data_IF_699076404285
#
_entry.id   IF_699076404285
#
_cell.length_a   1.000
_cell.length_b   1.000
_cell.length_c   1.000
_cell.angle_alpha   90.00
_cell.angle_beta   90.00
_cell.angle_gamma   90.00
#
_symmetry.space_group_name_H-M   'P 1'
#
loop_
_entity.id
_entity.type
_entity.pdbx_description
1 polymer ?
#
# COMPACT_ATOMS: atom_id res chain seq x y z
N UNK A 1 12.49 0.25 37.51
CA UNK A 1 12.57 0.92 36.81
C UNK A 1 11.39 0.32 35.34
N UNK A 2 10.15 0.32 35.88
CA UNK A 2 9.21 0.14 34.83
C UNK A 2 9.30 0.48 34.10
N UNK A 3 9.48 -0.12 32.92
CA UNK A 3 8.92 -0.42 31.05
C UNK A 3 7.51 -0.21 30.99
N UNK A 4 6.54 1.93 31.03
CA UNK A 4 5.64 1.70 30.73
C UNK A 4 5.16 1.57 29.65
N UNK A 5 4.34 0.94 29.38
CA UNK A 5 3.86 0.20 28.60
C UNK A 5 3.27 1.53 27.37
N UNK A 6 4.11 2.49 26.52
CA UNK A 6 3.64 3.70 25.79
C UNK A 6 2.81 2.76 24.99
N UNK A 7 1.39 2.73 24.71
CA UNK A 7 0.40 2.05 23.85
C UNK A 7 0.62 2.78 22.34
N UNK A 8 0.37 1.92 21.17
CA UNK A 8 0.79 2.32 20.10
C UNK A 8 -0.01 3.22 20.06
N UNK A 9 0.35 4.47 19.80
CA UNK A 9 -0.73 5.86 19.45
C UNK A 9 -1.12 5.73 17.96
N UNK A 10 -0.50 5.41 17.05
CA UNK A 10 -0.47 4.98 15.62
C UNK A 10 -0.23 3.44 15.22
N UNK A 11 -1.58 2.87 14.49
CA UNK A 11 -0.97 1.86 14.04
C UNK A 11 -1.77 1.03 12.98
N UNK A 12 -1.98 -0.36 12.52
CA UNK A 12 -2.95 -1.01 11.74
C UNK A 12 -3.06 -2.20 11.75
N UNK A 13 -3.93 -2.58 11.01
CA UNK A 13 -3.82 -3.99 10.07
C UNK A 13 -3.99 -4.12 9.18
N UNK A 14 -3.68 -5.48 8.38
CA UNK A 14 -3.97 -6.67 7.66
C UNK A 14 -4.82 -7.59 7.77
N UNK A 15 -5.53 -7.67 6.84
CA UNK A 15 -6.59 -8.84 6.68
C UNK A 15 -6.35 -9.17 5.15
N UNK A 16 -5.74 -10.70 5.12
CA UNK A 16 -5.91 -11.79 4.00
C UNK A 16 -6.97 -12.64 3.70
N UNK A 17 -7.33 -12.94 2.57
CA UNK A 17 -8.18 -13.98 2.24
C UNK A 17 -8.17 -14.56 1.28
N UNK A 18 -7.87 -15.65 1.58
CA UNK A 18 -7.46 -16.69 -0.15
C UNK A 18 -9.38 -17.68 -0.23
N UNK A 19 -10.18 -17.01 -1.76
CA UNK A 19 -10.78 -17.85 -1.73
C UNK A 19 -9.89 -19.26 -3.32
N UNK A 20 -10.78 -20.67 -3.23
CA UNK A 20 -10.22 -21.36 -4.08
C UNK A 20 -11.70 -20.86 -5.64
N UNK A 21 -10.77 -21.39 -6.39
CA UNK A 21 -11.86 -21.85 -8.19
C UNK A 21 -13.61 -21.94 -7.85
N UNK A 22 -14.19 -22.41 -6.39
CA UNK A 22 -15.09 -22.25 -6.46
C UNK A 22 -15.58 -21.25 -5.86
N UNK A 23 -15.04 -20.18 -5.31
CA UNK A 23 -15.02 -19.08 -4.16
C UNK A 23 -15.40 -19.40 -2.87
N UNK A 24 -14.54 -20.87 -2.51
CA UNK A 24 -14.32 -21.13 -1.11
C UNK A 24 -13.76 -20.59 -0.50
N UNK A 25 -13.50 -20.11 0.62
CA UNK A 25 -12.28 -19.45 1.78
C UNK A 25 -11.84 -20.72 1.80
N UNK A 26 -10.12 -20.89 1.31
CA UNK A 26 -9.07 -21.78 1.71
C UNK A 26 -8.49 -21.19 3.30
N UNK A 27 -8.05 -19.82 3.32
CA UNK A 27 -7.05 -18.86 3.69
C UNK A 27 -7.62 -17.73 4.72
N UNK A 28 -7.67 -17.74 5.87
CA UNK A 28 -7.91 -16.03 6.04
C UNK A 28 -6.78 -15.53 7.51
N UNK A 29 -5.97 -14.65 7.33
CA UNK A 29 -5.53 -14.05 8.12
C UNK A 29 -5.76 -12.92 8.53
N UNK A 30 -5.68 -12.23 9.14
CA UNK A 30 -5.68 -11.17 10.18
C UNK A 30 -4.66 -11.11 11.46
N UNK A 31 -3.58 -9.63 10.90
CA UNK A 31 -2.56 -9.48 12.00
C UNK A 31 -2.13 -7.96 12.03
N UNK A 32 -1.51 -7.58 13.35
CA UNK A 32 -1.21 -6.32 13.46
C UNK A 32 -0.13 -5.88 11.85
N UNK A 33 -0.44 -4.67 11.31
CA UNK A 33 0.62 -3.89 10.01
C UNK A 33 1.87 -3.68 11.00
N UNK A 34 3.13 -3.61 10.56
CA UNK A 34 4.57 -3.13 10.13
C UNK A 34 4.25 -1.63 9.74
N UNK A 35 4.34 -0.57 10.80
CA UNK A 35 3.33 0.16 10.54
C UNK A 35 3.73 0.88 9.30
N UNK A 36 4.44 1.69 8.96
CA UNK A 36 4.55 2.78 8.14
C UNK A 36 5.75 3.17 7.91
N UNK A 37 6.32 3.76 6.47
CA UNK A 37 7.07 3.74 6.22
C UNK A 37 7.87 5.23 6.81
N UNK A 38 8.97 5.45 6.21
CA UNK A 38 9.58 7.63 6.75
C UNK A 38 8.84 8.02 6.14
N UNK A 39 8.18 7.82 4.65
CA UNK A 39 7.65 8.54 4.02
C UNK A 39 6.11 9.21 4.65
N UNK A 40 5.44 8.18 5.41
CA UNK A 40 4.40 9.32 6.38
C UNK A 40 5.10 10.38 7.19
N UNK A 41 6.04 9.81 8.07
CA UNK A 41 6.48 10.91 8.81
C UNK A 41 6.96 12.12 8.06
N UNK A 42 7.25 11.98 7.01
CA UNK A 42 7.65 13.27 5.91
C UNK A 42 6.38 13.99 5.87
N UNK A 43 5.18 12.99 5.71
CA UNK A 43 4.19 14.06 5.10
C UNK A 43 3.48 14.98 6.37
N UNK A 44 3.82 14.44 7.66
CA UNK A 44 3.38 14.97 8.70
C UNK A 44 4.35 16.34 8.65
N UNK A 45 5.79 16.42 8.41
CA UNK A 45 6.35 17.39 7.95
C UNK A 45 6.05 18.12 7.21
N UNK A 46 4.68 18.36 6.25
CA UNK A 46 4.18 19.16 5.86
C UNK A 46 3.47 20.50 6.44
N UNK A 47 3.35 20.20 7.62
CA UNK A 47 2.65 20.84 8.78
C UNK A 47 3.65 21.95 9.60
N UNK A 48 4.98 21.54 9.39
CA UNK A 48 6.05 22.38 9.97
C UNK A 48 7.05 22.88 8.74
N UNK A 49 6.79 22.57 7.92
CA UNK A 49 8.16 22.71 6.75
C UNK A 49 7.52 23.15 5.64
N UNK A 50 6.28 23.35 5.37
CA UNK A 50 5.57 23.66 4.53
C UNK A 50 5.62 22.30 2.80
N UNK A 51 6.80 21.25 3.58
CA UNK A 51 7.38 20.61 1.99
C UNK A 51 7.05 18.76 3.10
N UNK A 52 6.81 18.01 1.72
CA UNK A 52 6.70 16.84 2.17
C UNK A 52 8.04 16.10 1.11
N UNK A 53 9.09 15.64 1.84
CA UNK A 53 10.23 14.93 0.91
C UNK A 53 10.02 13.57 0.83
N UNK A 54 9.88 12.79 -0.33
CA UNK A 54 9.75 11.44 -0.44
C UNK A 54 10.80 11.13 -1.22
N UNK A 55 10.81 9.76 -1.22
CA UNK A 55 11.77 8.63 -2.35
C UNK A 55 10.48 8.10 -3.13
N UNK A 56 10.44 8.17 -4.25
CA UNK A 56 9.44 8.09 -5.59
C UNK A 56 9.84 6.63 -5.41
N UNK A 57 8.73 5.79 -6.18
CA UNK A 57 9.18 4.35 -6.39
C UNK A 57 10.16 3.82 -7.29
N UNK A 58 10.57 4.85 -7.90
CA UNK A 58 11.67 5.05 -8.81
C UNK A 58 13.68 5.27 -7.51
N UNK A 59 12.78 5.43 -6.85
CA UNK A 59 14.29 5.77 -6.23
C UNK A 59 14.79 7.14 -5.88
N UNK A 60 13.73 8.06 -6.57
CA UNK A 60 14.28 9.96 -6.83
C UNK A 60 13.44 10.16 -5.88
N UNK A 61 14.32 11.29 -5.23
CA UNK A 61 14.38 11.54 -4.06
C UNK A 61 13.12 13.22 -4.64
N UNK A 62 12.23 13.83 -3.81
CA UNK A 62 11.38 14.63 -4.12
C UNK A 62 10.57 15.17 -3.38
N UNK A 63 9.68 15.84 -3.54
CA UNK A 63 9.18 16.95 -2.58
C UNK A 63 7.98 17.82 -3.10
N UNK A 64 6.96 17.59 -2.50
CA UNK A 64 5.32 18.46 -2.17
C UNK A 64 5.15 19.63 -1.60
N UNK A 65 5.09 20.51 -2.00
CA UNK A 65 4.73 22.03 -1.42
C UNK A 65 3.16 22.16 -1.11
N UNK A 66 2.55 23.37 0.26
CA UNK A 66 1.00 24.06 -0.30
C UNK A 66 1.24 25.18 -1.10
N UNK A 67 -0.22 25.31 -1.87
CA UNK A 67 -0.01 26.42 -2.64
C UNK A 67 0.56 27.24 -3.13
N UNK A 68 1.27 27.51 -1.84
CA UNK A 68 1.88 29.28 -1.69
C UNK A 68 3.34 29.12 -2.27
N UNK A 69 3.58 28.22 -2.36
CA UNK A 69 5.07 28.12 -3.02
C UNK A 69 4.82 28.00 -4.51
N UNK A 70 6.14 28.56 -5.35
CA UNK A 70 6.07 29.82 -6.55
C UNK A 70 5.93 28.75 -7.13
N UNK A 71 6.28 26.88 -7.32
CA UNK A 71 6.13 25.96 -7.80
C UNK A 71 5.94 24.78 -7.43
N UNK A 72 5.47 23.57 -7.95
CA UNK A 72 6.07 22.32 -6.75
C UNK A 72 5.01 21.99 -5.83
N UNK A 73 3.63 22.50 -6.26
CA UNK A 73 2.64 21.88 -5.42
C UNK A 73 1.81 20.56 -5.01
N UNK A 74 1.36 20.15 -3.83
CA UNK A 74 0.63 19.18 -3.99
C UNK A 74 -1.38 19.59 -4.98
N UNK A 75 -1.23 18.92 -5.82
CA UNK A 75 -2.37 19.25 -6.35
C UNK A 75 -3.82 17.70 -6.24
N UNK A 76 -3.08 16.77 -6.26
CA UNK A 76 -3.96 16.14 -5.62
C UNK A 76 -3.23 14.64 -4.97
N UNK A 77 -3.93 13.57 -4.04
CA UNK A 77 -3.52 12.71 -3.95
C UNK A 77 -4.17 11.40 -3.55
N UNK A 78 -4.20 10.16 -4.15
CA UNK A 78 -4.93 9.12 -3.86
C UNK A 78 -4.61 7.59 -3.96
N UNK A 79 -5.31 6.72 -2.74
CA UNK A 79 -4.84 5.77 -2.94
C UNK A 79 -5.96 4.64 -3.43
N UNK A 80 -7.02 5.29 -4.21
CA UNK A 80 -8.32 4.64 -4.74
C UNK A 80 -7.30 4.30 -6.44
N UNK A 81 -6.70 2.70 -6.46
CA UNK A 81 -6.14 3.00 -7.71
C UNK A 81 -7.75 2.16 -8.12
N UNK A 82 -7.78 2.60 -9.58
CA UNK A 82 -9.00 1.78 -10.58
C UNK A 82 -8.25 0.25 -11.06
N UNK A 83 -9.08 -0.43 -11.67
CA UNK A 83 -9.08 -1.58 -11.48
C UNK A 83 -7.90 -1.77 -12.63
N UNK A 84 -7.13 -2.56 -12.85
CA UNK A 84 -5.71 -3.02 -13.70
C UNK A 84 -4.81 -1.70 -13.22
N UNK A 85 -4.79 -1.15 -12.66
CA UNK A 85 -3.73 -0.09 -12.07
C UNK A 85 -2.89 -0.87 -11.37
N UNK A 86 -1.02 -0.72 -11.72
CA UNK A 86 -0.25 -1.39 -10.97
C UNK A 86 0.75 -0.80 -10.00
N UNK A 87 0.74 0.65 -10.37
CA UNK A 87 1.63 1.67 -9.34
C UNK A 87 0.67 2.35 -8.08
N UNK A 88 -0.51 2.28 -7.91
CA UNK A 88 -0.78 2.72 -6.71
C UNK A 88 -1.63 1.69 -6.28
N UNK A 89 -2.35 2.11 -4.64
CA UNK A 89 -3.80 1.35 -4.32
C UNK A 89 -2.63 -0.01 -3.04
N UNK A 90 -3.53 -0.68 -2.72
CA UNK A 90 -3.04 -2.54 -2.55
C UNK A 90 -2.14 -2.92 -3.57
N UNK A 91 -1.48 -3.20 -3.37
CA UNK A 91 -0.08 -3.96 -4.57
C UNK A 91 0.55 -4.79 -3.80
N UNK A 92 0.68 -6.23 -4.24
CA UNK A 92 1.05 -7.36 -4.15
C UNK A 92 2.56 -7.70 -4.34
N UNK A 93 3.16 -8.51 -3.76
CA UNK A 93 4.61 -8.65 -3.87
C UNK A 93 5.11 -9.98 -3.59
N UNK A 94 6.17 -10.77 -3.86
CA UNK A 94 6.57 -12.44 -3.63
C UNK A 94 8.21 -12.49 -2.79
N UNK A 95 8.16 -10.67 -2.45
CA UNK A 95 10.05 -10.96 -1.63
C UNK A 95 9.38 -11.57 -0.04
N UNK A 96 10.36 -11.85 0.89
CA UNK A 96 10.37 -12.01 2.00
C UNK A 96 11.45 -11.04 2.41
N UNK A 97 11.76 -10.30 2.16
CA UNK A 97 12.96 -9.40 2.92
C UNK A 97 11.94 -8.32 3.93
N UNK A 98 12.72 -8.71 5.09
CA UNK A 98 11.98 -8.02 6.18
C UNK A 98 12.03 -6.68 5.98
N UNK A 99 10.95 -5.94 6.74
CA UNK A 99 10.80 -4.61 6.58
C UNK A 99 11.54 -3.68 7.00
N UNK A 100 11.78 -2.88 6.29
CA UNK A 100 12.84 -1.95 6.87
C UNK A 100 12.00 -0.42 6.36
N UNK A 101 12.32 0.83 7.35
CA UNK A 101 11.33 1.90 7.35
C UNK A 101 11.86 3.38 6.55
N UNK A 102 12.67 2.55 5.22
CA UNK A 102 13.71 3.78 4.48
C UNK A 102 13.59 2.72 3.36
N UNK A 103 12.85 2.20 2.65
CA UNK A 103 12.14 1.44 1.68
C UNK A 103 11.14 2.13 1.31
N UNK A 104 11.24 2.40 -0.35
CA UNK A 104 10.05 3.00 -0.71
C UNK A 104 9.69 1.99 -2.25
N UNK A 105 9.67 1.01 -2.11
CA UNK A 105 8.92 -0.07 -3.21
C UNK A 105 8.79 -1.81 -2.53
N UNK A 106 8.46 -2.40 -2.91
CA UNK A 106 7.47 -3.55 -2.33
C UNK A 106 9.51 -4.30 -3.42
N UNK A 107 9.64 -5.36 -2.29
CA UNK A 107 10.99 -6.34 -2.81
C UNK A 107 10.30 -6.89 -4.14
N UNK A 108 9.75 -7.54 -4.59
CA UNK A 108 9.36 -7.96 -5.99
C UNK A 108 8.09 -7.89 -6.01
N UNK A 109 7.64 -7.23 -6.59
CA UNK A 109 6.04 -6.53 -7.28
C UNK A 109 5.66 -7.67 -7.99
N UNK A 110 4.77 -8.46 -8.27
CA UNK A 110 3.61 -9.03 -8.89
C UNK A 110 2.67 -8.27 -9.62
N UNK A 111 3.32 -8.16 -10.97
CA UNK A 111 2.86 -7.37 -12.16
C UNK A 111 0.88 -7.53 -12.04
N UNK A 112 0.75 -6.86 -12.35
CA UNK A 112 -1.15 -6.67 -13.02
C UNK A 112 -0.89 -7.87 -14.32
N UNK A 113 -1.76 -8.38 -14.37
CA UNK A 113 -1.79 -9.02 -15.59
C UNK A 113 -2.42 -10.85 -15.84
N UNK A 114 -2.63 -11.14 -16.69
CA UNK A 114 -2.93 -12.65 -16.60
C UNK A 114 -2.22 -13.77 -17.29
N UNK A 115 -0.94 -13.48 -17.49
CA UNK A 115 0.34 -13.97 -17.80
C UNK A 115 0.94 -15.03 -16.51
N UNK A 116 1.66 -15.76 -17.27
CA UNK A 116 2.28 -16.55 -16.14
C UNK A 116 3.53 -15.24 -14.75
N UNK A 117 2.49 -15.81 -13.78
CA UNK A 117 3.14 -15.29 -12.31
C UNK A 117 2.63 -13.68 -12.52
N UNK A 118 1.35 -13.29 -12.77
CA UNK A 118 0.76 -12.17 -13.03
C UNK A 118 -0.77 -12.17 -12.26
N UNK A 119 -1.17 -10.96 -11.41
CA UNK A 119 -2.19 -11.50 -10.92
C UNK A 119 -3.56 -10.55 -11.36
N UNK A 120 -4.36 -10.31 -11.81
CA UNK A 120 -5.40 -8.90 -12.09
C UNK A 120 -6.04 -8.81 -11.21
N UNK A 121 -5.52 -7.47 -10.98
CA UNK A 121 -5.57 -6.81 -9.81
C UNK A 121 -7.23 -6.05 -10.46
N UNK A 122 -8.07 -5.96 -9.35
CA UNK A 122 -9.19 -5.24 -9.36
C UNK A 122 -8.76 -4.07 -8.94
N UNK A 123 -10.12 -2.96 -8.43
CA UNK A 123 -10.01 -1.51 -8.38
C UNK A 123 -9.53 -1.18 -6.80
N UNK A 124 -9.30 -0.74 -6.12
CA UNK A 124 -8.78 -0.73 -4.21
C UNK A 124 -9.96 0.57 -4.37
N UNK A 125 -11.17 0.09 -3.11
CA UNK A 125 -11.58 0.54 -2.10
C UNK A 125 -11.96 0.88 -1.12
N UNK A 126 -12.76 1.96 -0.55
CA UNK A 126 -12.78 2.51 0.94
C UNK A 126 -13.89 1.41 1.45
N UNK A 127 -13.35 -0.13 2.23
CA UNK A 127 -14.51 -1.35 2.95
C UNK A 127 -14.98 -0.77 3.99
N UNK A 128 -14.61 0.15 4.39
CA UNK A 128 -15.04 0.61 6.33
C UNK A 128 -14.14 1.62 6.48
N UNK A 129 -14.84 2.22 7.76
CA UNK A 129 -14.20 3.74 8.12
C UNK A 129 -14.91 4.44 9.41
N UNK A 130 -14.05 4.57 10.16
CA UNK A 130 -14.76 5.53 11.59
C UNK A 130 -13.90 6.64 12.08
N UNK A 131 -13.96 7.11 12.96
CA UNK A 131 -12.92 8.20 13.75
C UNK A 131 -11.74 8.32 13.76
N UNK A 132 -11.35 6.68 14.26
CA UNK A 132 -10.26 6.53 14.71
C UNK A 132 -9.33 5.36 13.63
N UNK A 133 -10.18 5.13 12.49
CA UNK A 133 -9.78 3.90 12.01
C UNK A 133 -10.42 4.06 10.03
N UNK A 134 -9.81 3.48 9.15
CA UNK A 134 -9.87 3.82 7.48
C UNK A 134 -9.37 2.32 7.31
N UNK A 135 -10.12 1.75 6.48
CA UNK A 135 -10.02 0.19 5.96
C UNK A 135 -10.66 0.23 4.41
N UNK A 136 -9.10 -0.07 3.52
CA UNK A 136 -8.83 -0.50 2.20
C UNK A 136 -9.11 -1.84 1.69
N UNK A 137 -9.54 -1.80 0.42
CA UNK A 137 -9.53 -3.73 0.21
C UNK A 137 -9.43 -3.54 -1.80
N UNK A 138 -8.61 -4.29 -1.42
CA UNK A 138 -8.84 -4.98 -2.95
C UNK A 138 -8.61 -6.29 -3.37
N UNK A 139 -8.91 -6.87 -4.59
CA UNK A 139 -8.63 -8.12 -5.23
C UNK A 139 -8.13 -8.30 -6.07
N UNK A 140 -7.80 -9.29 -6.25
CA UNK A 140 -6.47 -9.99 -7.11
C UNK A 140 -6.73 -11.16 -7.51
N UNK A 141 -7.42 -11.47 -8.97
CA UNK A 141 -7.63 -12.98 -9.01
C UNK A 141 -6.09 -13.41 -9.87
N UNK A 142 -6.14 -15.22 -9.52
CA UNK A 142 -5.35 -15.56 -10.21
C UNK A 142 -5.72 -16.23 -11.78
N UNK A 143 -5.58 -15.93 -12.75
CA UNK A 143 -5.85 -16.22 -13.65
C UNK A 143 -4.34 -16.76 -15.09
N UNK A 144 -3.06 -16.93 -13.95
CA UNK A 144 -2.19 -16.90 -14.50
C UNK A 144 -1.80 -18.42 -15.50
N UNK A 145 -2.57 -19.61 -15.09
CA UNK A 145 -2.31 -20.74 -15.13
C UNK A 145 -1.74 -21.79 -14.01
N UNK A 146 -1.14 -20.81 -13.22
CA UNK A 146 -0.57 -21.81 -11.96
C UNK A 146 -0.71 -21.02 -10.77
N UNK A 147 -0.54 -21.73 -9.71
CA UNK A 147 -0.41 -21.12 -8.35
C UNK A 147 0.90 -19.85 -8.03
N UNK A 148 -0.17 -18.78 -7.53
CA UNK A 148 0.70 -17.90 -6.86
C UNK A 148 1.37 -17.52 -5.92
N UNK A 149 2.59 -17.02 -5.45
CA UNK A 149 2.80 -17.28 -4.22
C UNK A 149 3.00 -15.62 -3.49
N UNK A 150 2.39 -15.04 -2.84
CA UNK A 150 2.18 -13.74 -1.93
C UNK A 150 3.12 -13.73 -0.98
N UNK A 151 4.25 -13.03 -0.85
CA UNK A 151 4.71 -12.84 0.69
C UNK A 151 4.55 -11.06 1.16
N UNK A 152 4.21 -10.46 0.42
CA UNK A 152 4.39 -8.32 0.50
C UNK A 152 3.42 -7.95 0.24
N UNK A 153 2.95 -6.91 0.98
CA UNK A 153 1.64 -5.65 0.61
C UNK A 153 1.93 -4.51 1.26
N UNK A 154 1.76 -4.15 0.06
CA UNK A 154 2.01 -2.33 0.36
C UNK A 154 0.91 -1.55 -0.13
N UNK A 155 0.60 -0.57 0.75
CA UNK A 155 -0.19 0.73 0.50
C UNK A 155 0.61 1.51 0.07
N UNK A 156 0.10 2.06 -1.22
CA UNK A 156 1.24 3.12 -2.51
C UNK A 156 -0.35 4.32 -2.70
N UNK A 157 0.00 5.24 -2.72
CA UNK A 157 -0.50 6.56 -2.86
C UNK A 157 -0.01 7.27 -4.38
N UNK A 158 -1.15 7.45 -5.17
CA UNK A 158 -0.41 8.56 -6.04
C UNK A 158 -0.74 9.77 -5.80
N UNK A 159 0.67 10.44 -6.00
CA UNK A 159 0.35 11.96 -5.36
C UNK A 159 1.03 13.09 -7.00
N UNK A 160 -0.21 13.43 -6.95
CA UNK A 160 0.15 14.79 -8.37
C UNK A 160 0.63 16.45 -7.98
N UNK A 161 1.63 16.18 -8.52
CA UNK A 161 3.04 17.58 -7.94
C UNK A 161 2.23 18.76 -9.54
N UNK A 162 2.39 20.00 -9.32
CA UNK A 162 2.02 20.72 -11.01
C UNK A 162 3.82 20.81 -10.44
N UNK A 163 3.78 21.35 -12.04
CA UNK A 163 5.59 21.31 -12.29
C UNK A 163 5.91 22.27 -13.54
N UNK A 164 5.69 23.83 -13.60
CA UNK A 164 5.86 24.82 -14.28
C UNK A 164 4.21 24.30 -14.56
N UNK A 165 3.45 24.55 -14.09
CA UNK A 165 1.93 24.44 -14.67
C UNK A 165 1.32 23.26 -15.76
N UNK A 166 2.11 21.87 -15.44
CA UNK A 166 1.82 20.68 -15.94
C UNK A 166 2.03 19.73 -14.77
N UNK A 167 0.97 18.88 -14.82
CA UNK A 167 0.50 17.82 -13.53
C UNK A 167 1.52 16.55 -14.07
N UNK A 168 2.11 16.33 -13.34
CA UNK A 168 2.92 15.25 -12.71
C UNK A 168 2.70 14.20 -11.90
N UNK A 169 2.89 13.01 -12.29
CA UNK A 169 2.57 11.50 -10.83
C UNK A 169 3.40 11.28 -10.64
N UNK A 170 3.38 11.06 -8.98
CA UNK A 170 4.43 10.16 -8.64
C UNK A 170 3.90 9.25 -7.64
N UNK A 171 3.98 8.42 -7.27
CA UNK A 171 3.67 7.30 -7.01
C UNK A 171 4.85 7.10 -5.14
N UNK A 172 4.00 7.02 -4.30
CA UNK A 172 4.77 7.17 -2.67
C UNK A 172 4.40 5.69 -2.04
N UNK A 173 5.02 4.93 -1.83
CA UNK A 173 5.35 3.86 -0.38
C UNK A 173 4.54 4.36 0.90
N UNK A 174 3.36 4.15 1.41
CA UNK A 174 3.19 4.26 2.60
C UNK A 174 3.24 3.60 3.55
N UNK A 175 3.17 2.28 3.12
CA UNK A 175 3.15 1.33 4.09
C UNK A 175 3.13 0.15 3.46
N UNK A 176 4.43 -0.97 4.04
CA UNK A 176 4.55 -2.54 3.65
C UNK A 176 4.85 -3.69 4.52
N UNK A 177 4.29 -4.54 4.49
CA UNK A 177 3.99 -5.69 5.18
C UNK A 177 4.35 -6.61 4.65
N UNK A 178 5.61 -7.37 5.52
CA UNK A 178 5.59 -8.61 5.02
C UNK A 178 4.64 -10.12 5.84
N UNK A 179 3.85 -10.58 4.82
CA UNK A 179 2.87 -11.45 5.53
C UNK A 179 3.39 -12.67 5.59
N UNK A 180 2.35 -13.88 6.03
CA UNK A 180 2.64 -15.48 6.10
C UNK A 180 2.62 -15.36 4.43
N UNK A 181 3.80 -16.79 4.16
CA UNK A 181 3.45 -16.82 2.67
C UNK A 181 2.09 -17.55 2.46
N UNK A 182 1.62 -16.93 1.40
CA UNK A 182 0.36 -17.12 1.06
C UNK A 182 -0.04 -17.38 -0.51
N UNK A 183 -0.08 -18.92 -1.30
CA UNK A 183 -0.62 -19.32 -2.00
C UNK A 183 -2.04 -18.97 -2.45
N UNK A 184 -1.94 -18.24 -3.75
CA UNK A 184 -3.43 -18.19 -4.58
C UNK A 184 -3.14 -19.12 -5.58
N UNK A 185 -4.41 -20.07 -5.41
CA UNK A 185 -4.19 -20.84 -6.38
C UNK A 185 -4.97 -20.72 -7.67
N UNK A 186 -4.38 -21.08 -9.02
CA UNK A 186 -5.05 -20.87 -9.93
C UNK A 186 -6.59 -21.21 -10.31
N UNK A 187 -6.98 -20.06 -10.93
CA UNK A 187 -8.35 -19.92 -10.66
C UNK A 187 -9.35 -18.72 -9.29
N UNK A 188 -8.00 -18.96 -8.46
CA UNK A 188 -8.19 -18.47 -7.24
C UNK A 188 -8.32 -16.92 -7.22
N UNK A 189 -8.82 -16.30 -6.03
CA UNK A 189 -8.40 -14.71 -5.54
C UNK A 189 -7.94 -14.53 -4.33
N UNK A 190 -7.18 -13.57 -4.64
CA UNK A 190 -6.64 -13.09 -2.74
C UNK A 190 -7.13 -11.77 -2.98
N UNK A 191 -7.98 -11.62 -1.17
CA UNK A 191 -8.79 -10.17 -0.86
C UNK A 191 -7.56 -9.78 0.41
N UNK A 192 -6.89 -8.33 -0.29
CA UNK A 192 -6.25 -8.03 1.07
C UNK A 192 -7.60 -6.50 1.79
N UNK A 193 -7.66 -6.63 2.71
CA UNK A 193 -8.03 -5.19 3.37
C UNK A 193 -6.48 -4.68 4.28
N UNK A 194 -6.40 -3.48 4.41
CA UNK A 194 -5.44 -2.45 4.62
C UNK A 194 -5.84 -1.41 5.82
N UNK A 195 -5.77 -1.69 7.05
CA UNK A 195 -6.49 -0.79 7.62
C UNK A 195 -5.55 0.04 8.31
N UNK A 196 -5.58 1.29 8.12
CA UNK A 196 -4.96 2.44 9.24
C UNK A 196 -5.87 2.79 10.42
N UNK A 197 -5.25 3.06 11.64
CA UNK A 197 -5.86 2.99 12.91
C UNK A 197 -4.89 3.98 14.06
N UNK A 198 -5.24 5.30 14.36
CA UNK A 198 -5.16 6.08 15.14
C UNK A 198 -5.45 5.38 16.75
N UNK A 199 -4.57 5.61 17.78
CA UNK A 199 -5.21 4.88 18.97
C UNK A 199 -5.65 3.02 19.13
N UNK A 200 -4.92 2.72 18.24
CA UNK A 200 -5.45 0.55 18.66
C UNK A 200 -5.29 0.37 19.45
#
# INVERSE_FOLDING_TARGET
>A
MNKENVGVIVGGEIEVIVLDKDGKEIHREKKPMDSFTRNIMNLIAMFDTNVWYVNDINGDSVYFAFKKANDNYLYDASVLAPAGEDKYGILVGSSDMAFEVTQYNLGSKISHGTGSGQLQYGETLVADYGNDYKTWQRAFDNLSGADIVVKEIGMFAKVVREEAGVPKDYYVMLARDVITTTTVPNGGRLIVKYTFKINP
#
